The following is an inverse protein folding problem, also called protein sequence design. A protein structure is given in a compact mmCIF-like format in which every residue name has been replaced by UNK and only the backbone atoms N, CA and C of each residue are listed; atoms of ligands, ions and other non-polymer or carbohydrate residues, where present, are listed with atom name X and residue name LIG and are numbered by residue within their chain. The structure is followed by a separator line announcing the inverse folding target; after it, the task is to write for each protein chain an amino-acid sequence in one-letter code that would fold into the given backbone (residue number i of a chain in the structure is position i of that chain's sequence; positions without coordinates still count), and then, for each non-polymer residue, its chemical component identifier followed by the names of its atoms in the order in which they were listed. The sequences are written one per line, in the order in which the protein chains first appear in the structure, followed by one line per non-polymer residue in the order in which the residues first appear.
data_IF_142941274972
#
_entry.id   IF_142941274972
#
_cell.length_a   1.000
_cell.length_b   1.000
_cell.length_c   1.000
_cell.angle_alpha   90.00
_cell.angle_beta   90.00
_cell.angle_gamma   90.00
#
_symmetry.space_group_name_H-M   'P 1'
#
loop_
_entity.id
_entity.type
_entity.pdbx_description
1 polymer ?
#
# COMPACT_ATOMS: atom_id res chain seq x y z
N UNK A 1 -59.47 -54.19 -29.74
CA UNK A 1 -57.74 -53.62 -29.64
C UNK A 1 -58.09 -52.13 -29.42
N UNK A 2 -57.95 -52.06 -28.82
CA UNK A 2 -57.90 -50.01 -28.05
C UNK A 2 -56.56 -49.45 -28.45
N UNK A 3 -56.29 -49.09 -29.05
CA UNK A 3 -54.69 -48.28 -29.37
C UNK A 3 -55.03 -46.44 -28.51
N UNK A 4 -54.27 -46.55 -27.59
CA UNK A 4 -53.69 -45.45 -26.83
C UNK A 4 -52.61 -44.81 -27.31
N UNK A 5 -52.96 -43.48 -28.04
CA UNK A 5 -51.85 -42.68 -28.38
C UNK A 5 -51.35 -41.79 -26.98
N UNK A 6 -49.64 -41.96 -27.13
CA UNK A 6 -49.22 -41.20 -26.46
C UNK A 6 -49.60 -39.55 -26.68
N UNK A 7 -49.27 -38.71 -25.64
CA UNK A 7 -49.60 -37.38 -26.29
C UNK A 7 -47.89 -36.60 -26.59
N UNK A 8 -47.91 -36.05 -27.32
CA UNK A 8 -46.07 -35.33 -27.83
C UNK A 8 -45.76 -34.83 -26.69
N UNK A 9 -44.30 -34.81 -26.34
CA UNK A 9 -43.45 -34.57 -25.46
C UNK A 9 -43.60 -32.41 -25.90
N UNK A 10 -44.17 -32.02 -24.56
CA UNK A 10 -43.66 -30.45 -24.24
C UNK A 10 -42.45 -30.07 -25.04
N UNK A 11 -42.56 -28.70 -25.69
CA UNK A 11 -41.55 -28.02 -26.09
C UNK A 11 -40.24 -27.64 -25.79
N UNK A 12 -39.04 -27.65 -25.81
CA UNK A 12 -38.12 -27.17 -25.06
C UNK A 12 -38.03 -25.39 -24.60
N UNK A 13 -38.04 -25.10 -23.37
CA UNK A 13 -37.89 -24.23 -23.06
C UNK A 13 -37.01 -22.79 -24.19
N UNK A 14 -37.01 -21.43 -23.87
CA UNK A 14 -36.92 -20.73 -24.52
C UNK A 14 -35.04 -20.66 -23.96
N UNK A 15 -34.05 -20.14 -25.24
CA UNK A 15 -32.84 -19.98 -24.70
C UNK A 15 -32.52 -18.73 -23.51
N UNK A 16 -31.99 -18.72 -22.42
CA UNK A 16 -32.12 -17.90 -21.76
C UNK A 16 -31.13 -16.47 -21.92
N UNK A 17 -31.48 -15.52 -22.04
CA UNK A 17 -30.38 -14.08 -22.47
C UNK A 17 -29.37 -14.58 -22.26
N UNK A 18 -28.53 -13.70 -23.24
CA UNK A 18 -27.01 -13.44 -23.12
C UNK A 18 -26.99 -12.48 -22.63
N UNK A 19 -26.04 -12.20 -21.87
CA UNK A 19 -25.82 -11.08 -20.72
C UNK A 19 -25.26 -9.92 -21.62
N UNK A 20 -25.83 -8.78 -21.41
CA UNK A 20 -25.67 -7.63 -22.17
C UNK A 20 -24.35 -7.01 -21.54
N UNK A 21 -23.29 -6.59 -22.12
CA UNK A 21 -22.05 -6.06 -21.71
C UNK A 21 -22.12 -4.64 -20.73
N UNK A 22 -21.74 -4.37 -19.67
CA UNK A 22 -21.92 -3.37 -19.26
C UNK A 22 -21.58 -1.76 -20.03
N UNK A 23 -22.74 -1.25 -19.56
CA UNK A 23 -22.26 0.17 -19.77
C UNK A 23 -21.59 0.90 -19.77
N UNK A 24 -20.00 1.56 -20.68
CA UNK A 24 -19.41 2.29 -20.06
C UNK A 24 -19.66 3.80 -19.58
N UNK A 25 -19.53 3.80 -18.28
CA UNK A 25 -19.79 5.04 -17.49
C UNK A 25 -19.06 4.65 -16.18
N UNK A 26 -18.04 4.93 -15.54
CA UNK A 26 -17.26 5.55 -14.65
C UNK A 26 -16.11 5.13 -14.56
N UNK A 27 -15.06 5.76 -15.72
CA UNK A 27 -13.63 5.52 -15.40
C UNK A 27 -13.15 6.69 -14.61
N UNK A 28 -12.83 5.78 -13.11
CA UNK A 28 -12.34 5.92 -11.60
C UNK A 28 -10.71 5.94 -12.00
N UNK A 29 -9.95 6.55 -12.77
CA UNK A 29 -8.67 5.84 -13.18
C UNK A 29 -8.17 5.69 -11.37
N UNK A 30 -8.57 4.94 -10.72
CA UNK A 30 -7.58 4.47 -9.29
C UNK A 30 -6.57 3.46 -9.70
N UNK A 31 -5.34 3.55 -10.62
CA UNK A 31 -4.13 2.77 -11.33
C UNK A 31 -3.93 1.67 -10.12
N UNK A 32 -4.33 0.62 -10.29
CA UNK A 32 -3.96 -0.87 -10.37
C UNK A 32 -2.76 -1.03 -10.23
N UNK A 33 -1.72 -0.72 -9.56
CA UNK A 33 -0.53 -1.42 -9.21
C UNK A 33 -0.05 -2.31 -8.58
N UNK A 34 -0.58 -3.69 -8.58
CA UNK A 34 0.35 -5.29 -7.77
C UNK A 34 -0.21 -6.56 -8.85
N UNK A 35 0.53 -6.31 -9.67
CA UNK A 35 0.63 -7.36 -10.76
C UNK A 35 1.97 -7.79 -10.42
N UNK A 36 2.39 -8.76 -9.31
CA UNK A 36 3.75 -9.61 -9.20
C UNK A 36 3.40 -10.66 -7.92
N UNK A 37 2.98 -12.18 -8.98
CA UNK A 37 2.78 -13.11 -8.29
C UNK A 37 1.91 -13.09 -6.91
N UNK A 38 1.17 -14.03 -6.89
CA UNK A 38 0.27 -14.87 -5.91
C UNK A 38 -0.78 -13.34 -5.20
N UNK A 39 -2.15 -13.66 -5.48
CA UNK A 39 -3.11 -13.21 -4.51
C UNK A 39 -3.31 -11.79 -4.82
N UNK A 40 -5.10 -11.58 -4.38
CA UNK A 40 -5.81 -10.23 -4.62
C UNK A 40 -5.27 -9.51 -3.87
N UNK A 41 -4.73 -8.27 -3.95
CA UNK A 41 -4.34 -7.03 -3.20
C UNK A 41 -4.53 -7.09 -1.80
N UNK A 42 -3.86 -7.35 -0.79
CA UNK A 42 -4.29 -7.19 0.75
C UNK A 42 -4.78 -6.46 1.19
N UNK A 43 -6.31 -6.79 1.81
CA UNK A 43 -7.15 -5.94 2.77
C UNK A 43 -6.85 -5.03 3.40
N UNK A 44 -5.66 -5.58 4.43
CA UNK A 44 -4.95 -5.04 6.00
C UNK A 44 -3.08 -5.44 5.60
N UNK A 45 -2.96 -4.94 6.50
CA UNK A 45 -1.27 -4.82 6.58
C UNK A 45 -0.75 -6.06 7.54
N UNK A 46 -0.14 -6.77 7.24
CA UNK A 46 0.78 -8.06 7.57
C UNK A 46 1.76 -7.15 8.49
N UNK A 47 2.81 -6.85 8.26
CA UNK A 47 3.39 -5.81 9.17
C UNK A 47 3.47 -4.51 9.21
N UNK A 48 4.48 -3.85 10.10
CA UNK A 48 4.54 -2.39 10.93
C UNK A 48 5.64 -2.30 11.33
N UNK A 49 6.03 -1.21 11.46
CA UNK A 49 7.13 -0.48 11.54
C UNK A 49 6.58 0.41 12.68
N UNK A 50 7.44 0.14 13.88
CA UNK A 50 7.31 1.17 15.40
C UNK A 50 7.95 2.16 15.00
N UNK A 51 7.25 3.56 15.13
CA UNK A 51 7.76 4.98 15.31
C UNK A 51 7.59 5.46 16.85
N UNK A 52 6.82 4.84 17.55
CA UNK A 52 6.69 5.25 18.94
C UNK A 52 5.93 4.63 19.93
N UNK A 53 6.54 4.40 21.14
CA UNK A 53 5.79 3.45 22.11
C UNK A 53 5.66 4.18 23.63
N UNK A 54 4.74 3.78 24.16
CA UNK A 54 4.37 4.16 25.57
C UNK A 54 5.95 3.37 26.99
N UNK A 55 6.57 3.98 27.46
CA UNK A 55 7.52 3.85 28.14
C UNK A 55 6.79 2.89 28.76
N UNK A 56 8.34 1.64 29.18
CA UNK A 56 8.28 0.38 30.03
C UNK A 56 7.57 1.21 31.89
N UNK A 57 6.97 0.12 32.05
CA UNK A 57 5.74 0.47 33.42
C UNK A 57 4.22 1.45 32.85
N UNK A 58 4.47 1.89 32.02
CA UNK A 58 2.76 2.78 31.62
C UNK A 58 2.02 1.35 31.25
N UNK A 59 1.27 0.37 31.56
CA UNK A 59 0.60 -0.23 30.70
C UNK A 59 -1.07 0.91 30.95
N UNK A 60 -1.91 0.51 29.93
CA UNK A 60 -3.03 1.22 29.53
C UNK A 60 -3.91 -0.44 28.97
N UNK A 61 -5.10 0.00 29.80
CA UNK A 61 -6.31 -1.06 29.95
C UNK A 61 -6.82 -0.29 28.84
N UNK A 62 -6.81 -1.47 27.39
CA UNK A 62 -7.88 -0.82 26.39
C UNK A 62 -8.51 -2.37 26.30
N UNK A 63 -10.06 -2.13 26.08
CA UNK A 63 -10.90 -3.16 26.20
C UNK A 63 -11.05 -4.27 26.72
N UNK A 64 -10.40 -3.58 27.84
CA UNK A 64 -9.80 -5.27 29.30
C UNK A 64 -8.77 -5.98 29.37
N UNK A 65 -8.32 -4.93 28.23
CA UNK A 65 -7.09 -5.74 28.10
C UNK A 65 -5.70 -5.08 28.18
N UNK A 66 -4.53 -5.22 28.96
CA UNK A 66 -3.93 -4.72 29.32
C UNK A 66 -2.35 -4.51 28.25
N UNK A 67 -1.92 -3.81 28.03
CA UNK A 67 -0.57 -3.56 27.40
C UNK A 67 0.06 -1.88 27.20
N UNK A 68 0.79 -1.86 26.04
CA UNK A 68 1.80 -1.03 25.65
C UNK A 68 0.93 -0.21 24.33
N UNK A 69 0.85 1.15 24.34
CA UNK A 69 0.45 1.53 23.29
C UNK A 69 1.74 1.78 22.06
N UNK A 70 1.32 1.06 20.98
CA UNK A 70 2.54 1.46 20.08
C UNK A 70 2.22 2.45 18.89
N UNK A 71 2.47 3.47 18.46
CA UNK A 71 2.16 3.91 17.12
C UNK A 71 3.34 3.26 15.97
N UNK A 72 2.73 2.82 15.26
CA UNK A 72 3.33 2.38 13.49
C UNK A 72 2.76 2.87 12.33
N UNK A 73 3.71 2.54 11.81
CA UNK A 73 3.44 2.29 10.07
C UNK A 73 3.10 1.38 9.15
N UNK A 74 2.17 1.06 8.53
CA UNK A 74 1.87 -0.68 7.93
C UNK A 74 2.88 -0.46 6.94
N UNK A 75 3.52 -1.90 6.46
CA UNK A 75 4.49 -1.73 5.06
C UNK A 75 4.27 -1.64 4.00
N UNK A 76 2.52 -2.28 3.81
CA UNK A 76 1.84 -2.62 2.28
C UNK A 76 1.38 -1.58 1.95
N UNK A 77 0.83 -0.70 2.80
CA UNK A 77 -0.43 0.48 2.80
C UNK A 77 0.21 2.02 3.23
N UNK A 78 1.04 1.77 3.98
CA UNK A 78 1.79 2.54 4.86
C UNK A 78 0.83 3.72 5.28
N UNK A 79 -0.20 2.56 6.04
CA UNK A 79 -1.35 3.35 6.95
C UNK A 79 -0.47 3.46 8.19
N UNK A 80 -0.69 4.91 8.66
CA UNK A 80 -0.38 4.98 10.34
C UNK A 80 -1.38 4.61 11.26
N UNK A 81 -1.16 3.27 12.49
CA UNK A 81 -2.15 2.30 12.86
C UNK A 81 -1.55 2.73 14.69
N UNK A 82 -2.58 2.54 15.24
CA UNK A 82 -2.45 2.39 16.64
C UNK A 82 -2.50 0.62 16.76
N UNK A 83 -1.35 0.30 18.03
CA UNK A 83 -1.52 -0.79 17.84
C UNK A 83 -1.53 -1.36 19.55
N UNK A 84 -2.11 -2.62 20.36
CA UNK A 84 -1.73 -2.95 21.83
C UNK A 84 -0.87 -3.74 21.44
N UNK A 85 -0.08 -2.99 22.39
CA UNK A 85 1.47 -4.24 22.85
C UNK A 85 1.06 -5.53 23.72
N UNK A 86 1.77 -7.02 23.40
CA UNK A 86 1.48 -7.51 24.97
C UNK A 86 2.10 -6.64 26.09
N UNK A 87 1.62 -7.25 27.30
CA UNK A 87 2.08 -6.75 28.84
C UNK A 87 3.83 -7.41 28.35
N UNK A 88 4.30 -6.58 29.15
CA UNK A 88 6.16 -6.57 29.02
C UNK A 88 6.93 -7.16 27.33
N UNK A 89 6.19 -6.85 26.47
CA UNK A 89 6.94 -6.63 25.53
C UNK A 89 7.84 -5.94 25.25
N UNK A 90 8.87 -6.08 24.73
CA UNK A 90 10.23 -5.40 24.71
C UNK A 90 9.82 -5.23 23.30
N UNK A 91 10.01 -3.39 22.98
CA UNK A 91 9.77 -3.17 21.40
C UNK A 91 10.56 -2.07 21.09
N UNK A 92 11.33 -1.86 20.04
CA UNK A 92 12.20 -0.96 19.57
C UNK A 92 11.48 0.06 18.29
N UNK A 93 12.29 1.38 18.42
CA UNK A 93 11.67 2.34 17.46
C UNK A 93 12.32 1.20 16.28
N UNK A 94 11.43 1.33 15.12
CA UNK A 94 12.21 0.69 13.62
C UNK A 94 11.66 -0.30 13.90
N UNK A 95 11.50 -1.25 14.92
CA UNK A 95 11.06 -2.49 14.58
C UNK A 95 9.71 -3.05 13.87
N UNK A 96 10.39 -4.07 13.02
CA UNK A 96 9.30 -4.69 11.91
C UNK A 96 8.42 -5.73 13.16
N UNK A 97 7.35 -5.89 13.00
CA UNK A 97 5.85 -6.28 13.79
C UNK A 97 5.27 -6.76 12.99
N UNK A 98 4.84 -8.33 13.03
CA UNK A 98 4.03 -8.82 12.78
C UNK A 98 2.83 -8.71 13.00
N UNK A 99 1.75 -8.19 12.37
CA UNK A 99 0.61 -7.29 13.15
C UNK A 99 -0.48 -8.18 12.15
N UNK A 100 -0.39 -9.09 11.18
CA UNK A 100 -1.16 -9.57 10.88
C UNK A 100 -1.97 -11.16 11.71
N UNK A 101 -3.21 -11.65 11.00
CA UNK A 101 -4.25 -12.22 12.00
C UNK A 101 -4.05 -13.51 13.41
N UNK A 102 -3.14 -14.24 13.02
CA UNK A 102 -2.58 -15.25 13.69
C UNK A 102 -1.13 -14.91 13.91
N UNK A 103 -0.72 -15.82 15.11
CA UNK A 103 0.91 -15.91 15.17
C UNK A 103 1.35 -14.56 15.95
N UNK A 104 0.80 -13.29 16.38
CA UNK A 104 1.37 -12.55 16.62
C UNK A 104 2.34 -13.21 18.12
N UNK A 105 3.32 -11.75 17.75
CA UNK A 105 4.26 -12.28 19.28
C UNK A 105 4.48 -11.36 20.57
N UNK A 106 4.35 -10.03 19.82
CA UNK A 106 4.65 -8.92 20.27
C UNK A 106 3.26 -7.84 20.76
N UNK A 107 2.25 -8.60 19.87
CA UNK A 107 1.28 -7.65 19.32
C UNK A 107 -0.03 -7.90 19.72
N UNK A 108 -0.80 -7.97 20.79
CA UNK A 108 -2.05 -7.93 21.18
C UNK A 108 -3.02 -8.08 20.06
N UNK A 109 -3.32 -6.44 20.16
CA UNK A 109 -4.57 -6.03 18.88
C UNK A 109 -3.78 -4.95 17.84
N UNK A 110 -4.84 -5.33 16.84
CA UNK A 110 -4.71 -3.63 16.20
C UNK A 110 -5.81 -3.02 16.59
N UNK A 111 -5.79 -1.70 16.98
CA UNK A 111 -6.86 -0.85 17.74
C UNK A 111 -7.52 0.02 16.76
N UNK A 112 -6.56 0.65 15.76
CA UNK A 112 -6.92 1.46 14.44
C UNK A 112 -6.18 2.16 13.97
N UNK A 113 -6.57 3.21 13.00
CA UNK A 113 -5.44 4.03 12.28
C UNK A 113 -5.80 4.85 12.92
N UNK A 114 -4.47 5.27 12.83
CA UNK A 114 -4.19 7.00 12.75
C UNK A 114 -4.27 8.53 11.87
N UNK A 115 -4.07 9.51 12.18
CA UNK A 115 -4.15 10.27 11.25
C UNK A 115 -3.01 11.21 11.84
N UNK A 116 -2.11 11.45 10.65
CA UNK A 116 -0.73 12.77 10.76
C UNK A 116 -0.69 13.59 12.15
N UNK A 117 -1.86 14.37 12.67
CA UNK A 117 -2.29 14.95 13.65
C UNK A 117 -2.44 14.02 14.79
N UNK A 118 -2.41 13.28 14.91
CA UNK A 118 -2.62 12.29 16.14
C UNK A 118 -1.48 11.35 16.66
N UNK A 119 -0.84 11.47 15.88
CA UNK A 119 0.68 10.79 15.77
C UNK A 119 1.65 11.73 17.03
N UNK A 120 2.99 11.37 17.93
CA UNK A 120 2.73 11.40 18.94
C UNK A 120 4.23 12.30 18.51
N UNK A 121 4.88 13.65 18.81
CA UNK A 121 5.79 14.46 18.45
C UNK A 121 6.56 13.35 18.14
N UNK A 122 7.39 12.87 18.99
CA UNK A 122 8.59 11.09 19.23
C UNK A 122 8.45 10.71 17.36
N UNK A 123 6.91 10.09 17.15
CA UNK A 123 6.65 9.41 15.99
C UNK A 123 6.94 10.23 14.87
N UNK A 124 6.38 11.46 14.55
CA UNK A 124 6.41 12.33 14.09
C UNK A 124 8.07 12.71 13.66
N UNK A 125 8.82 12.62 14.15
CA UNK A 125 10.55 12.74 14.63
C UNK A 125 10.88 11.74 13.70
N UNK A 126 10.91 10.73 14.16
CA UNK A 126 11.17 8.92 13.67
C UNK A 126 10.45 8.72 12.45
N UNK A 127 9.40 9.56 11.74
CA UNK A 127 8.69 8.94 10.22
C UNK A 127 9.78 8.99 9.12
N UNK A 128 10.37 10.02 9.23
CA UNK A 128 11.17 10.39 7.99
C UNK A 128 12.19 8.82 7.64
N UNK A 129 12.87 8.56 8.91
CA UNK A 129 13.76 7.43 9.10
C UNK A 129 13.43 6.45 8.80
N UNK A 130 12.37 5.94 9.32
CA UNK A 130 11.25 4.43 9.29
C UNK A 130 10.73 4.34 8.14
N UNK A 131 9.98 5.52 7.18
CA UNK A 131 9.86 5.77 5.87
C UNK A 131 10.83 4.99 4.61
N UNK A 132 11.66 5.74 4.83
CA UNK A 132 12.79 5.52 3.78
C UNK A 132 13.58 4.30 4.09
N UNK A 133 13.60 3.52 5.65
CA UNK A 133 13.93 2.08 5.51
C UNK A 133 12.86 1.02 5.34
N UNK A 134 11.69 2.02 5.66
CA UNK A 134 10.36 0.56 4.57
C UNK A 134 10.70 0.46 2.96
N UNK A 135 11.10 2.19 2.45
CA UNK A 135 11.77 1.98 1.20
C UNK A 135 11.97 1.74 0.66
N UNK A 136 13.63 1.12 1.56
CA UNK A 136 14.99 0.55 0.86
C UNK A 136 14.48 -1.12 0.99
N UNK A 137 13.83 -1.44 2.36
CA UNK A 137 13.32 -2.94 2.61
C UNK A 137 12.17 -3.64 1.42
N UNK A 138 11.51 -2.57 0.96
CA UNK A 138 10.44 -2.83 -0.34
C UNK A 138 10.70 -2.47 -1.79
N UNK A 139 12.57 -2.54 -1.66
CA UNK A 139 12.95 -1.68 -3.32
C UNK A 139 11.91 -2.02 -4.33
N UNK A 140 12.08 -3.37 -4.65
CA UNK A 140 11.24 -4.11 -5.51
C UNK A 140 10.49 -3.64 -6.04
N UNK A 141 9.39 -3.65 -4.79
CA UNK A 141 8.45 -2.78 -4.98
C UNK A 141 7.55 -0.84 -5.82
N UNK A 142 8.52 -0.67 -5.28
CA UNK A 142 8.78 0.98 -5.74
C UNK A 142 9.72 0.95 -6.73
N UNK A 143 10.83 0.50 -7.47
CA UNK A 143 11.01 0.32 -9.03
C UNK A 143 10.31 -0.39 -9.34
N UNK A 144 8.93 -1.40 -9.41
CA UNK A 144 8.49 -1.76 -10.51
C UNK A 144 7.38 -0.64 -10.20
N UNK A 145 6.80 0.12 -9.49
CA UNK A 145 6.11 1.22 -9.85
C UNK A 145 6.83 2.01 -10.83
N UNK A 146 8.19 2.70 -10.29
CA UNK A 146 8.80 3.59 -11.62
C UNK A 146 8.94 3.21 -12.94
N UNK A 147 9.03 2.02 -13.12
CA UNK A 147 8.50 0.67 -14.23
C UNK A 147 7.82 1.18 -15.14
N UNK A 148 6.37 1.26 -14.18
CA UNK A 148 4.81 0.92 -14.82
C UNK A 148 4.25 2.03 -14.58
N UNK A 149 4.69 3.88 -14.21
CA UNK A 149 4.21 4.35 -14.05
C UNK A 149 3.93 5.25 -14.98
N UNK A 150 2.59 5.97 -15.18
CA UNK A 150 1.72 6.38 -16.35
C UNK A 150 1.38 7.70 -15.88
N UNK A 151 0.86 8.56 -17.04
CA UNK A 151 0.47 9.81 -17.45
C UNK A 151 -0.90 9.77 -16.60
N UNK A 152 -1.19 10.59 -15.58
CA UNK A 152 -2.08 10.65 -14.58
C UNK A 152 -3.28 11.88 -15.40
N UNK A 153 -2.92 12.41 -16.41
CA UNK A 153 -3.82 13.66 -17.51
C UNK A 153 -3.13 13.48 -18.20
N UNK A 154 -3.57 14.18 -19.69
CA UNK A 154 -2.55 14.09 -20.53
C UNK A 154 -1.10 15.63 -20.33
N UNK A 155 -1.25 16.06 -19.41
CA UNK A 155 -0.58 17.29 -18.43
C UNK A 155 0.43 16.97 -17.61
N UNK A 156 0.20 15.88 -17.08
CA UNK A 156 0.80 15.40 -15.81
C UNK A 156 1.38 13.75 -15.73
N UNK A 157 2.37 13.66 -15.91
CA UNK A 157 2.76 12.00 -15.38
C UNK A 157 3.26 12.16 -13.91
N UNK A 158 2.70 10.74 -13.18
CA UNK A 158 2.68 10.00 -12.15
C UNK A 158 4.06 10.27 -11.57
N UNK A 159 5.15 10.26 -12.55
CA UNK A 159 6.24 10.47 -11.68
C UNK A 159 6.53 11.87 -11.63
N UNK A 160 6.33 13.07 -12.29
CA UNK A 160 6.48 14.29 -11.65
C UNK A 160 5.82 14.86 -10.52
N UNK A 161 4.91 13.95 -9.82
CA UNK A 161 4.62 13.94 -8.26
C UNK A 161 5.37 13.93 -7.85
N UNK A 162 6.52 13.23 -7.94
CA UNK A 162 7.62 12.59 -6.71
C UNK A 162 8.75 13.83 -6.73
N UNK A 163 8.44 14.68 -5.94
CA UNK A 163 9.74 15.55 -5.39
C UNK A 163 10.62 14.86 -5.98
N UNK A 164 11.59 15.86 -6.27
CA UNK A 164 12.62 16.16 -7.30
C UNK A 164 12.79 15.24 -8.54
N UNK A 165 11.63 14.87 -8.95
CA UNK A 165 11.51 14.47 -10.24
C UNK A 165 10.89 15.12 -11.20
N UNK A 166 10.83 16.60 -11.62
CA UNK A 166 11.10 17.13 -12.60
C UNK A 166 10.82 16.04 -14.22
N UNK A 167 10.11 17.22 -15.22
CA UNK A 167 9.99 16.81 -16.92
C UNK A 167 11.67 16.43 -16.90
N UNK A 168 12.45 16.63 -17.11
CA UNK A 168 13.54 16.31 -17.52
C UNK A 168 14.31 14.83 -17.16
N UNK A 169 14.46 14.59 -15.32
CA UNK A 169 14.09 13.45 -15.22
C UNK A 169 12.93 12.78 -15.58
N UNK A 170 12.10 12.69 -15.48
CA UNK A 170 10.67 12.02 -15.73
C UNK A 170 10.78 11.22 -17.39
N UNK A 171 11.18 12.16 -18.48
CA UNK A 171 11.88 11.87 -20.16
C UNK A 171 13.21 10.56 -19.82
N UNK A 172 14.03 11.23 -18.64
CA UNK A 172 14.90 10.08 -18.92
C UNK A 172 14.56 9.07 -18.68
N UNK A 173 13.76 9.03 -17.48
CA UNK A 173 13.69 7.82 -16.67
C UNK A 173 12.41 6.53 -18.17
N UNK A 174 11.32 7.73 -18.61
CA UNK A 174 11.02 6.59 -19.78
C UNK A 174 11.56 6.12 -20.62
N UNK A 175 12.78 6.99 -21.48
CA UNK A 175 13.43 6.82 -22.54
C UNK A 175 14.40 5.45 -22.08
N UNK A 176 14.66 5.09 -20.59
CA UNK A 176 15.32 4.47 -19.93
C UNK A 176 14.93 3.11 -19.76
N UNK A 177 14.00 3.08 -19.02
CA UNK A 177 12.60 1.84 -19.04
C UNK A 177 12.35 1.44 -20.37
N UNK A 178 12.34 2.27 -20.97
CA UNK A 178 11.68 1.32 -22.16
C UNK A 178 12.50 0.22 -23.21
N UNK A 179 14.01 1.07 -22.83
CA UNK A 179 15.28 0.29 -23.46
C UNK A 179 15.50 -1.39 -22.26
N UNK A 180 15.57 -0.35 -21.32
CA UNK A 180 15.25 -1.93 -20.35
C UNK A 180 15.04 -1.30 -18.85
N UNK A 181 14.09 -2.64 -18.37
CA UNK A 181 13.24 -2.14 -17.17
C UNK A 181 14.84 -1.46 -15.71
N UNK A 182 14.08 -1.01 -15.16
CA UNK A 182 15.20 -1.02 -13.91
C UNK A 182 15.08 -2.15 -13.01
N UNK A 183 16.35 -2.45 -12.35
CA UNK A 183 16.06 -3.72 -11.78
C UNK A 183 16.11 -3.40 -9.47
N UNK A 184 17.24 -2.07 -9.87
CA UNK A 184 17.11 -1.75 -8.31
C UNK A 184 17.33 0.18 -8.61
N UNK A 185 17.21 0.59 -7.39
CA UNK A 185 17.37 1.76 -7.11
C UNK A 185 19.33 2.51 -7.48
N UNK A 186 20.15 1.35 -7.32
CA UNK A 186 21.62 1.99 -8.11
C UNK A 186 21.26 1.87 -9.62
N UNK A 187 20.58 1.06 -10.41
CA UNK A 187 20.73 0.50 -11.86
C UNK A 187 19.41 2.27 -12.21
N UNK A 188 18.63 2.56 -11.20
CA UNK A 188 17.93 3.84 -11.64
C UNK A 188 19.18 4.86 -11.41
N UNK A 189 19.59 5.35 -10.69
CA UNK A 189 20.81 6.04 -10.39
C UNK A 189 21.75 5.86 -11.03
N UNK A 190 22.20 4.59 -11.56
CA UNK A 190 23.54 4.83 -12.90
C UNK A 190 22.92 5.56 -13.84
N UNK A 191 21.79 4.73 -14.42
CA UNK A 191 20.88 5.23 -15.93
C UNK A 191 20.59 6.79 -15.94
N UNK A 192 19.98 7.12 -14.98
CA UNK A 192 19.18 8.81 -14.99
C UNK A 192 19.77 9.75 -14.27
N UNK A 193 20.89 9.27 -13.10
CA UNK A 193 21.29 10.01 -12.72
C UNK A 193 20.80 10.94 -11.22
N UNK A 194 19.56 9.92 -11.06
CA UNK A 194 18.74 10.32 -10.06
C UNK A 194 19.14 10.15 -8.47
N UNK A 195 19.46 11.07 -8.03
CA UNK A 195 20.33 11.01 -6.22
C UNK A 195 19.37 10.46 -5.15
N UNK A 196 19.61 9.60 -4.99
CA UNK A 196 18.61 8.61 -3.59
C UNK A 196 17.43 8.74 -4.25
N UNK A 197 17.14 8.04 -4.54
CA UNK A 197 16.04 7.73 -5.44
C UNK A 197 14.66 7.01 -4.56
N UNK A 198 15.29 6.41 -2.90
CA UNK A 198 14.31 5.93 -1.88
C UNK A 198 14.40 7.40 -1.20
N UNK A 199 14.85 8.57 -0.88
CA UNK A 199 14.73 9.21 -0.17
C UNK A 199 13.52 10.08 -1.19
N UNK A 200 13.66 10.11 -2.22
CA UNK A 200 12.35 11.17 -3.25
C UNK A 200 11.05 10.51 -2.81
N UNK A 201 10.93 9.00 -3.01
CA UNK A 201 9.84 8.44 -3.06
C UNK A 201 9.21 8.30 -1.32
N UNK A 202 10.04 8.51 -0.46
CA UNK A 202 10.30 8.34 1.08
C UNK A 202 9.44 10.13 1.13
N UNK A 203 9.87 10.67 0.89
CA UNK A 203 9.27 12.31 0.48
C UNK A 203 7.74 12.51 0.27
N UNK A 204 7.58 11.59 -0.63
CA UNK A 204 6.37 11.98 -1.53
C UNK A 204 5.54 10.67 -0.58
N UNK A 205 5.65 9.84 0.07
CA UNK A 205 5.13 9.25 0.66
C UNK A 205 4.36 10.46 2.47
N UNK A 206 5.69 10.48 2.74
CA UNK A 206 5.49 12.38 3.79
C UNK A 206 4.32 12.95 3.33
N UNK A 207 3.96 13.66 2.51
CA UNK A 207 3.33 14.41 1.69
C UNK A 207 2.03 13.77 1.83
N UNK A 208 1.72 12.43 1.20
CA UNK A 208 0.55 11.66 1.30
C UNK A 208 -0.30 11.30 2.27
N UNK A 209 1.17 10.98 3.34
CA UNK A 209 0.16 10.74 4.87
C UNK A 209 0.11 12.25 5.70
N UNK A 210 0.49 13.09 5.44
CA UNK A 210 0.23 14.64 5.79
C UNK A 210 -0.68 15.09 5.35
N UNK A 211 -1.35 14.04 4.29
CA UNK A 211 -2.78 14.74 3.58
C UNK A 211 -1.96 15.98 2.91
N UNK A 212 -1.18 16.76 2.31
CA UNK A 212 -0.47 17.62 1.55
C UNK A 212 -0.70 17.35 -0.16
N UNK A 213 -0.26 15.99 -0.30
CA UNK A 213 -0.72 15.45 -1.89
C UNK A 213 -2.23 15.60 -2.02
N UNK A 214 -2.34 15.86 -3.16
CA UNK A 214 -3.56 16.08 -3.85
C UNK A 214 -4.26 14.76 -4.26
N UNK A 215 -2.88 13.45 -4.53
CA UNK A 215 -3.54 12.42 -5.10
C UNK A 215 -2.41 11.48 -4.53
N UNK A 216 -2.72 10.57 -4.15
CA UNK A 216 -1.70 9.61 -3.26
C UNK A 216 -1.57 8.04 -4.25
N UNK A 217 0.14 8.13 -4.46
CA UNK A 217 0.76 7.47 -5.18
C UNK A 217 0.83 6.28 -4.32
N UNK A 218 1.18 6.07 -3.61
CA UNK A 218 1.64 5.06 -2.35
C UNK A 218 0.90 4.70 -1.33
N UNK A 219 0.69 5.87 -1.10
CA UNK A 219 -0.52 5.24 0.63
C UNK A 219 -1.69 5.30 0.77
N UNK A 220 -2.24 3.92 0.75
CA UNK A 220 -3.66 3.85 0.75
C UNK A 220 -4.81 3.87 1.84
N UNK A 221 -5.79 4.89 1.39
CA UNK A 221 -6.09 5.17 2.86
C UNK A 221 -7.88 4.18 2.95
#
# INVERSE_FOLDING_TARGET
MSGQQQPPPPPPPPPSPSPTPPSTQDATAAGNFSQGEHGQPRKYEEYAYVLDFTPRGKSITVRGREGVIIQAIGEERLTLLELLGIQNATVEIGERLYIGREGREKVSSVLGRLEYTAISQAAKNELANIIEKVVVANEKRFVNYINNAQPITPRIHALELIPGIGKTYMMTIIKERDKKKFENFSDLQTRVGLRDPAKLISKRIIEEIMGQARLNLFVRK
#
